data_IF_593206560348
#
_entry.id   IF_593206560348
#
_cell.length_a   1.000
_cell.length_b   1.000
_cell.length_c   1.000
_cell.angle_alpha   90.00
_cell.angle_beta   90.00
_cell.angle_gamma   90.00
#
_symmetry.space_group_name_H-M   'P 1'
#
loop_
_entity.id
_entity.type
_entity.pdbx_description
1 polymer ?
#
# COMPACT_ATOMS: atom_id res chain seq x y z
N UNK A 1 11.29 -26.42 -12.05
CA UNK A 1 9.89 -26.35 -11.49
C UNK A 1 10.29 -24.53 -11.38
N UNK A 2 9.86 -23.93 -12.99
CA UNK A 2 9.69 -22.60 -12.97
C UNK A 2 8.87 -21.51 -11.63
N UNK A 3 9.27 -20.87 -10.42
CA UNK A 3 8.97 -20.27 -9.82
C UNK A 3 8.90 -19.26 -10.59
N UNK A 4 8.16 -18.08 -11.59
CA UNK A 4 8.07 -17.24 -12.05
C UNK A 4 7.07 -16.50 -12.30
N UNK A 5 6.27 -15.57 -12.10
CA UNK A 5 5.28 -15.18 -12.92
C UNK A 5 3.46 -15.09 -11.79
N UNK A 6 3.57 -13.85 -11.25
CA UNK A 6 2.70 -13.03 -11.36
C UNK A 6 2.19 -12.46 -9.94
N UNK A 7 3.46 -11.57 -9.80
CA UNK A 7 3.20 -10.58 -8.70
C UNK A 7 2.76 -8.91 -8.82
N UNK A 8 2.20 -8.84 -10.71
CA UNK A 8 2.13 -7.60 -10.71
C UNK A 8 0.68 -7.44 -11.75
N UNK A 9 -0.87 -8.15 -10.91
CA UNK A 9 -1.43 -7.75 -11.94
C UNK A 9 -2.35 -6.88 -11.36
N UNK A 10 -3.28 -5.76 -11.34
CA UNK A 10 -3.69 -4.73 -11.07
C UNK A 10 -3.31 -3.87 -11.94
N UNK A 11 -3.57 -3.01 -12.88
CA UNK A 11 -3.97 -2.14 -14.12
C UNK A 11 -3.46 -2.39 -15.75
N UNK A 12 -3.47 -1.26 -16.38
CA UNK A 12 -3.48 -1.56 -17.85
C UNK A 12 -2.26 -2.34 -18.34
N UNK A 13 -2.19 -3.64 -18.80
CA UNK A 13 -0.92 -4.27 -18.78
C UNK A 13 -0.17 -4.23 -20.12
N UNK A 14 -0.46 -3.21 -21.05
CA UNK A 14 -0.01 -2.83 -22.33
C UNK A 14 0.93 -2.02 -22.26
N UNK A 15 0.65 -0.89 -20.85
CA UNK A 15 1.98 0.02 -21.02
C UNK A 15 2.85 -0.25 -20.00
N UNK A 16 2.34 -1.27 -18.95
CA UNK A 16 3.95 -1.91 -18.10
C UNK A 16 4.59 -2.73 -19.08
N UNK A 17 4.62 -3.52 -20.06
CA UNK A 17 5.55 -4.51 -20.42
C UNK A 17 6.66 -3.82 -20.94
N UNK A 18 6.69 -2.90 -22.28
CA UNK A 18 7.98 -2.45 -22.84
C UNK A 18 8.29 -1.31 -21.71
N UNK A 19 7.91 -0.82 -21.17
CA UNK A 19 8.65 0.44 -19.84
C UNK A 19 9.75 -0.97 -18.93
N UNK A 20 8.42 -1.31 -18.34
CA UNK A 20 9.56 -2.91 -17.63
C UNK A 20 10.86 -3.55 -18.00
N UNK A 21 10.74 -3.84 -19.61
CA UNK A 21 11.68 -4.55 -19.80
C UNK A 21 12.94 -3.28 -20.03
N UNK A 22 12.95 -1.92 -20.44
CA UNK A 22 13.77 -1.42 -20.26
C UNK A 22 14.69 -0.74 -19.10
N UNK A 23 13.37 -0.83 -17.92
CA UNK A 23 14.28 -0.94 -16.29
C UNK A 23 14.62 -1.92 -15.99
N UNK A 24 14.57 -3.23 -16.42
CA UNK A 24 15.37 -4.41 -15.88
C UNK A 24 16.35 -4.61 -16.79
N UNK A 25 16.41 -4.34 -17.55
CA UNK A 25 18.06 -4.86 -18.86
C UNK A 25 18.63 -3.64 -18.16
N UNK A 26 18.53 -2.37 -17.64
CA UNK A 26 19.30 -1.46 -17.09
C UNK A 26 19.43 -1.92 -15.80
N UNK A 27 18.91 -2.49 -14.89
CA UNK A 27 19.41 -2.76 -14.11
C UNK A 27 19.91 -4.03 -13.56
N UNK A 28 19.63 -4.97 -14.46
CA UNK A 28 20.59 -6.12 -15.21
C UNK A 28 22.13 -5.72 -15.16
N UNK A 29 22.42 -5.18 -16.28
CA UNK A 29 23.63 -3.95 -16.41
C UNK A 29 24.21 -3.46 -15.59
N UNK A 30 23.64 -3.22 -14.47
CA UNK A 30 24.49 -2.18 -13.13
C UNK A 30 24.36 -3.72 -12.44
N UNK A 31 23.52 -4.78 -11.89
CA UNK A 31 24.13 -5.44 -10.93
C UNK A 31 25.78 -5.91 -10.78
N UNK A 32 26.55 -6.59 -11.78
CA UNK A 32 27.87 -5.94 -11.37
C UNK A 32 28.38 -5.18 -11.01
N UNK A 33 28.45 -4.02 -11.38
CA UNK A 33 29.05 -2.61 -10.41
C UNK A 33 28.44 -2.48 -9.14
N UNK A 34 26.93 -2.98 -8.60
CA UNK A 34 26.18 -2.81 -7.58
C UNK A 34 27.21 -3.94 -6.45
N UNK A 35 26.89 -4.96 -7.17
CA UNK A 35 27.43 -6.10 -6.01
C UNK A 35 29.31 -5.53 -6.02
N UNK A 36 29.95 -5.10 -6.51
CA UNK A 36 31.34 -4.32 -6.40
C UNK A 36 31.33 -3.13 -5.42
N UNK A 37 30.19 -2.42 -5.61
CA UNK A 37 30.25 -1.23 -4.76
C UNK A 37 29.48 -1.78 -3.11
N UNK A 38 28.78 -2.38 -2.97
CA UNK A 38 28.17 -3.17 -1.73
C UNK A 38 29.31 -3.78 -1.06
N UNK A 39 30.44 -4.29 -1.86
CA UNK A 39 31.82 -4.63 -1.11
C UNK A 39 31.40 -6.06 -0.78
N UNK A 40 32.00 -6.62 0.82
CA UNK A 40 31.77 -7.87 1.08
C UNK A 40 30.48 -7.01 2.37
N UNK A 41 29.58 -8.53 2.54
CA UNK A 41 29.69 -9.71 1.85
C UNK A 41 29.24 -9.95 0.82
N UNK A 42 28.36 -8.95 -0.30
CA UNK A 42 28.43 -9.50 -1.44
C UNK A 42 29.02 -10.26 -2.58
N UNK A 43 30.28 -10.53 -2.15
CA UNK A 43 30.83 -10.38 -3.30
C UNK A 43 31.03 -11.95 -3.74
N UNK A 44 29.64 -13.02 -2.87
CA UNK A 44 29.48 -14.03 -2.83
C UNK A 44 28.45 -14.33 -3.31
N UNK A 45 27.73 -13.39 -3.52
CA UNK A 45 25.98 -12.87 -3.99
C UNK A 45 25.65 -13.25 -5.36
N UNK A 46 24.83 -13.76 -5.43
CA UNK A 46 24.37 -13.64 -7.51
C UNK A 46 22.95 -12.87 -6.93
N UNK A 47 22.79 -12.27 -8.12
CA UNK A 47 21.55 -11.55 -8.41
C UNK A 47 20.15 -12.70 -9.15
N UNK A 48 19.43 -12.30 -8.67
CA UNK A 48 18.04 -12.80 -9.13
C UNK A 48 17.33 -12.25 -10.14
N UNK A 49 16.14 -12.69 -10.84
CA UNK A 49 15.75 -11.70 -11.83
C UNK A 49 15.11 -10.31 -11.43
N UNK A 50 15.32 -9.19 -11.61
CA UNK A 50 14.74 -8.19 -11.48
C UNK A 50 13.30 -8.09 -11.38
N UNK A 51 12.78 -7.68 -10.37
CA UNK A 51 11.17 -7.28 -10.92
C UNK A 51 11.00 -5.31 -11.00
N UNK A 52 9.94 -5.30 -11.39
CA UNK A 52 9.59 -3.80 -11.83
C UNK A 52 8.35 -3.28 -11.20
N UNK A 53 8.60 -2.15 -10.00
CA UNK A 53 7.54 -1.93 -9.67
C UNK A 53 6.52 -1.18 -10.49
N UNK A 54 5.45 -0.66 -9.72
CA UNK A 54 4.86 0.28 -10.73
C UNK A 54 5.42 2.23 -10.54
N UNK A 55 6.14 2.29 -9.77
CA UNK A 55 7.35 3.68 -9.98
C UNK A 55 8.01 3.37 -10.70
N UNK A 56 8.59 2.61 -11.17
CA UNK A 56 9.79 2.12 -12.52
C UNK A 56 10.76 1.68 -11.50
N UNK A 57 10.80 1.51 -10.35
CA UNK A 57 11.70 0.74 -9.11
C UNK A 57 12.40 -0.86 -9.56
N UNK A 58 13.31 -0.85 -10.08
CA UNK A 58 13.74 -2.47 -10.24
C UNK A 58 14.17 -2.91 -8.69
N UNK A 59 13.46 -3.90 -8.68
CA UNK A 59 13.96 -4.50 -7.04
C UNK A 59 14.75 -5.49 -7.49
N UNK A 60 15.77 -5.81 -6.81
CA UNK A 60 16.97 -6.87 -7.36
C UNK A 60 17.17 -7.97 -6.28
N UNK A 61 16.44 -9.19 -6.12
CA UNK A 61 16.87 -10.20 -5.16
C UNK A 61 18.36 -10.35 -4.80
N UNK A 62 19.46 -10.45 -3.93
CA UNK A 62 20.61 -11.08 -4.04
C UNK A 62 20.74 -11.52 -2.83
N UNK A 63 21.24 -12.81 -3.33
CA UNK A 63 22.00 -13.70 -1.93
C UNK A 63 22.80 -15.04 -2.69
N UNK A 64 23.20 -16.27 -1.65
CA UNK A 64 23.79 -17.11 -2.07
C UNK A 64 23.32 -17.55 -3.59
N UNK A 65 24.54 -18.25 -4.36
CA UNK A 65 24.15 -19.15 -5.16
C UNK A 65 23.43 -20.26 -5.01
N UNK A 66 22.03 -20.39 -5.52
CA UNK A 66 21.20 -21.21 -5.26
C UNK A 66 20.24 -21.10 -3.67
N UNK A 67 20.82 -20.67 -3.29
CA UNK A 67 19.53 -20.33 -2.04
C UNK A 67 18.31 -18.93 -2.41
N UNK A 68 17.88 -18.86 -0.88
CA UNK A 68 17.16 -17.41 -0.88
C UNK A 68 18.00 -16.28 -0.88
N UNK A 69 17.38 -15.67 -1.15
CA UNK A 69 17.39 -13.91 -1.32
C UNK A 69 18.24 -13.43 0.32
N UNK A 70 19.08 -12.90 0.23
CA UNK A 70 19.40 -12.09 2.18
C UNK A 70 19.29 -10.62 1.88
N UNK A 71 19.14 -10.12 0.34
CA UNK A 71 19.22 -8.31 0.61
C UNK A 71 18.40 -8.36 -0.91
N UNK A 72 17.48 -7.20 -0.92
CA UNK A 72 16.90 -6.44 -2.10
C UNK A 72 17.50 -5.05 -2.30
N UNK A 73 17.68 -4.80 -3.43
CA UNK A 73 18.33 -3.90 -4.44
C UNK A 73 16.97 -3.10 -4.31
N UNK A 74 17.13 -1.87 -4.34
CA UNK A 74 16.29 -0.92 -4.71
C UNK A 74 16.91 0.14 -5.61
N UNK A 75 16.55 -0.07 -6.98
CA UNK A 75 16.73 0.66 -8.49
C UNK A 75 16.06 1.72 -8.74
N UNK A 76 15.72 2.53 -8.13
CA UNK A 76 14.68 3.43 -8.90
C UNK A 76 15.02 4.21 -10.19
N UNK A 77 14.11 3.75 -11.25
CA UNK A 77 14.50 4.21 -12.45
C UNK A 77 13.80 5.92 -13.04
N UNK A 78 13.29 6.25 -12.32
CA UNK A 78 12.18 7.55 -12.29
C UNK A 78 12.90 8.57 -11.52
N UNK A 79 12.27 9.84 -11.27
CA UNK A 79 12.11 11.13 -10.26
C UNK A 79 11.04 10.44 -9.53
N UNK A 80 10.17 9.63 -9.66
CA UNK A 80 9.25 9.14 -9.02
C UNK A 80 9.31 8.10 -8.06
N UNK A 81 10.27 7.47 -8.55
CA UNK A 81 10.90 6.19 -7.74
C UNK A 81 11.87 6.61 -6.29
N UNK A 82 12.60 7.53 -7.12
CA UNK A 82 13.46 7.97 -5.89
C UNK A 82 12.61 8.66 -4.96
N UNK A 83 11.35 9.42 -4.96
CA UNK A 83 10.70 10.04 -4.72
C UNK A 83 9.90 8.92 -3.39
N UNK A 84 9.45 7.97 -3.83
CA UNK A 84 9.08 6.72 -3.58
C UNK A 84 10.06 6.11 -2.27
N UNK A 85 11.60 6.04 -2.85
CA UNK A 85 12.24 5.80 -1.68
C UNK A 85 12.70 6.44 -1.16
N UNK A 86 12.91 7.70 -0.62
CA UNK A 86 12.64 8.57 0.22
C UNK A 86 11.82 8.68 1.08
N UNK A 87 10.79 8.51 0.82
CA UNK A 87 9.14 8.52 1.27
C UNK A 87 9.24 7.37 2.70
N UNK A 88 9.76 6.24 1.64
CA UNK A 88 9.79 5.00 2.47
C UNK A 88 11.27 5.41 3.69
N UNK A 89 11.77 5.48 3.14
CA UNK A 89 13.41 5.70 4.24
C UNK A 89 12.79 6.84 5.61
N UNK A 90 12.34 7.52 5.08
CA UNK A 90 11.86 8.35 6.31
C UNK A 90 10.85 7.31 7.34
N UNK A 91 9.63 7.08 6.56
CA UNK A 91 8.57 6.40 7.00
C UNK A 91 9.54 5.30 8.39
N UNK A 92 10.15 3.97 7.91
CA UNK A 92 11.10 3.17 8.35
C UNK A 92 11.77 3.73 9.66
N UNK A 93 12.54 4.66 9.41
CA UNK A 93 13.33 5.58 10.20
C UNK A 93 12.52 6.48 11.21
N UNK A 94 11.46 6.43 11.08
CA UNK A 94 10.26 7.17 11.95
C UNK A 94 9.70 6.12 12.46
N UNK A 95 9.15 4.99 11.93
CA UNK A 95 8.43 3.84 12.70
C UNK A 95 9.97 3.09 13.78
N UNK A 96 11.61 2.71 13.42
CA UNK A 96 12.25 2.39 14.11
C UNK A 96 12.74 3.10 15.08
N UNK A 97 12.48 4.46 15.00
CA UNK A 97 12.40 5.08 16.50
C UNK A 97 11.31 5.98 17.24
N UNK A 98 10.15 4.75 16.83
CA UNK A 98 9.12 5.17 17.91
C UNK A 98 9.06 3.70 18.38
N UNK A 99 9.08 4.30 20.22
CA UNK A 99 9.02 3.02 20.91
C UNK A 99 8.10 2.69 21.28
N UNK A 100 7.00 3.11 20.69
CA UNK A 100 5.45 2.25 20.77
C UNK A 100 5.41 1.03 19.82
N UNK A 101 6.36 1.23 18.61
CA UNK A 101 6.33 0.15 17.55
C UNK A 101 6.89 -1.63 18.70
N UNK A 102 7.66 -1.42 19.34
CA UNK A 102 8.10 -2.60 20.22
C UNK A 102 8.22 -3.67 19.12
N UNK A 103 8.01 -4.46 19.54
CA UNK A 103 8.17 -5.99 18.63
C UNK A 103 7.98 -6.04 17.55
N UNK A 104 7.47 -5.14 16.60
CA UNK A 104 6.72 -4.96 15.66
C UNK A 104 7.23 -4.66 14.86
N UNK A 105 8.50 -4.02 15.35
CA UNK A 105 9.56 -3.63 14.28
C UNK A 105 10.13 -5.16 13.59
N UNK A 106 9.81 -5.90 14.15
CA UNK A 106 10.47 -7.26 13.04
C UNK A 106 9.76 -7.58 11.72
N UNK A 107 8.53 -6.91 11.81
CA UNK A 107 7.78 -6.90 10.44
C UNK A 107 8.65 -6.02 9.56
N UNK A 108 9.30 -5.05 9.74
CA UNK A 108 9.69 -4.15 8.50
C UNK A 108 10.93 -4.43 8.34
N UNK A 109 10.88 -3.86 6.96
CA UNK A 109 12.39 -4.30 6.25
C UNK A 109 13.58 -3.35 6.91
N UNK A 110 14.46 -3.97 7.26
CA UNK A 110 16.05 -3.32 7.70
C UNK A 110 16.22 -2.62 6.23
N UNK A 111 17.15 -1.02 6.80
CA UNK A 111 17.88 -1.01 5.77
C UNK A 111 19.01 -0.98 6.08
N UNK A 112 19.69 -2.16 5.02
CA UNK A 112 21.40 -2.66 5.39
C UNK A 112 22.40 -0.94 5.05
N UNK A 113 22.18 -0.57 3.65
CA UNK A 113 22.74 0.67 3.08
C UNK A 113 22.24 1.19 1.45
N UNK A 114 22.80 2.55 1.49
CA UNK A 114 22.22 3.20 0.05
C UNK A 114 23.27 4.15 -0.15
N UNK A 115 23.24 4.11 -1.49
CA UNK A 115 24.25 4.80 -2.62
C UNK A 115 24.11 4.84 -3.86
N UNK A 116 24.94 5.24 -4.48
CA UNK A 116 25.07 5.53 -6.38
C UNK A 116 25.80 4.69 -6.96
N UNK A 117 25.42 3.79 -7.52
CA UNK A 117 26.52 3.22 -8.83
C UNK A 117 26.32 3.72 -10.06
N UNK A 118 27.14 4.47 -10.27
CA UNK A 118 26.98 5.63 -11.20
C UNK A 118 26.04 6.88 -10.93
N UNK A 119 25.56 7.12 -11.91
CA UNK A 119 24.76 8.30 -11.77
C UNK A 119 23.32 7.48 -11.05
N UNK A 120 23.13 6.40 -10.73
CA UNK A 120 22.17 5.21 -10.41
C UNK A 120 22.24 4.80 -8.81
N UNK A 121 20.73 5.79 -8.47
CA UNK A 121 20.90 5.48 -6.43
C UNK A 121 20.34 4.48 -6.93
N UNK A 122 20.76 3.42 -5.25
CA UNK A 122 20.15 2.64 -4.97
C UNK A 122 19.71 2.17 -3.20
N UNK A 123 18.86 1.40 -2.59
CA UNK A 123 18.91 1.17 -1.45
C UNK A 123 18.96 -0.17 -1.54
N UNK A 124 19.78 -0.73 -0.36
CA UNK A 124 19.46 -2.09 -0.10
C UNK A 124 19.03 -2.21 1.22
N UNK A 125 18.15 -3.33 1.15
CA UNK A 125 17.74 -3.24 2.31
C UNK A 125 17.38 -4.79 2.95
N UNK A 126 17.44 -5.57 4.03
CA UNK A 126 16.88 -7.15 4.30
C UNK A 126 16.35 -7.64 3.45
N UNK A 127 16.81 -8.82 2.94
CA UNK A 127 15.13 -8.97 2.66
C UNK A 127 14.31 -9.86 3.60
N UNK A 128 12.81 -9.55 3.22
CA UNK A 128 12.04 -10.30 3.91
C UNK A 128 11.36 -11.58 3.77
N UNK A 129 11.50 -12.54 5.11
CA UNK A 129 11.11 -13.99 5.31
C UNK A 129 10.14 -14.19 3.86
N UNK A 130 9.86 -15.41 3.78
CA UNK A 130 8.60 -15.93 2.90
C UNK A 130 8.70 -15.27 1.50
N UNK A 131 6.94 -15.39 1.03
CA UNK A 131 6.60 -14.99 0.00
C UNK A 131 5.16 -13.93 -0.16
N UNK A 132 5.31 -13.18 -0.93
CA UNK A 132 4.00 -12.49 -1.00
C UNK A 132 2.97 -12.91 -0.53
N UNK A 133 2.15 -12.51 0.56
CA UNK A 133 0.44 -13.13 0.89
C UNK A 133 -0.36 -13.64 -0.36
N UNK A 134 -0.84 -12.62 -1.55
CA UNK A 134 -1.69 -13.01 -2.59
C UNK A 134 -1.01 -14.18 -2.96
N UNK A 135 -0.07 -14.24 -3.35
CA UNK A 135 0.70 -15.25 -4.31
C UNK A 135 0.00 -17.46 -3.10
N UNK A 136 -0.05 -16.52 -1.99
CA UNK A 136 -0.21 -18.02 -1.12
C UNK A 136 -1.84 -17.86 -0.92
N UNK A 137 -2.48 -17.05 -0.95
CA UNK A 137 -4.21 -16.82 -0.01
C UNK A 137 -4.90 -17.10 -1.86
N UNK A 138 -4.21 -17.06 -2.97
CA UNK A 138 -5.21 -17.67 -4.16
C UNK A 138 -4.79 -19.15 -4.98
N UNK A 139 -3.99 -19.85 -3.90
CA UNK A 139 -3.86 -21.06 -4.38
C UNK A 139 -3.64 -22.26 -3.50
N UNK A 140 -4.00 -21.51 -1.79
CA UNK A 140 -3.67 -22.41 -1.14
C UNK A 140 -5.18 -22.71 -0.24
N UNK A 141 -5.03 -24.12 0.67
CA UNK A 141 -5.89 -24.25 1.76
C UNK A 141 -5.88 -23.16 2.89
N UNK A 142 -4.61 -22.94 3.18
CA UNK A 142 -4.01 -22.06 4.13
C UNK A 142 -4.71 -20.15 3.76
N UNK A 143 -5.45 -20.36 2.70
CA UNK A 143 -5.89 -18.67 2.28
C UNK A 143 -6.60 -17.95 3.37
N UNK A 144 -7.40 -18.60 3.99
CA UNK A 144 -8.28 -17.68 5.28
C UNK A 144 -6.75 -17.47 6.35
N UNK A 145 -6.34 -18.39 7.04
CA UNK A 145 -5.21 -18.04 7.65
C UNK A 145 -4.13 -17.02 7.58
N UNK A 146 -4.03 -16.97 5.78
CA UNK A 146 -2.79 -15.90 5.44
C UNK A 146 -3.60 -14.50 5.76
N UNK A 147 -4.73 -14.54 5.58
CA UNK A 147 -5.82 -12.95 5.41
C UNK A 147 -5.92 -12.66 7.29
N UNK A 148 -5.96 -13.50 7.77
CA UNK A 148 -6.16 -13.35 9.16
C UNK A 148 -4.82 -13.02 9.82
N UNK A 149 -3.62 -13.19 9.46
CA UNK A 149 -2.35 -13.75 9.98
C UNK A 149 -1.55 -12.22 9.09
N UNK A 150 -2.16 -11.95 8.27
CA UNK A 150 -1.72 -10.61 7.71
C UNK A 150 -2.35 -9.21 8.99
N UNK A 151 -3.69 -9.77 8.77
CA UNK A 151 -4.43 -8.58 9.72
C UNK A 151 -3.81 -8.39 11.09
N UNK A 152 -3.79 -9.56 11.65
CA UNK A 152 -3.09 -9.71 13.11
C UNK A 152 -1.94 -8.90 12.74
N UNK A 153 -0.95 -9.10 12.76
CA UNK A 153 -0.17 -8.57 12.02
C UNK A 153 0.19 -6.72 12.15
N UNK A 154 -0.61 -6.35 10.97
CA UNK A 154 -0.93 -4.98 10.97
C UNK A 154 -1.93 -4.32 12.06
N UNK A 155 -2.95 -4.68 13.17
CA UNK A 155 -3.45 -5.15 14.05
C UNK A 155 -2.05 -4.45 15.57
N UNK A 156 -1.24 -5.39 15.19
CA UNK A 156 -0.42 -5.55 16.63
C UNK A 156 0.82 -3.39 16.32
N UNK A 157 0.30 -3.24 14.91
CA UNK A 157 1.47 -1.38 15.17
C UNK A 157 -0.18 -0.63 15.14
N UNK A 158 -1.39 -1.05 14.83
CA UNK A 158 -2.30 -0.23 15.33
C UNK A 158 -2.57 0.36 16.84
N UNK A 159 -2.65 -0.97 17.48
CA UNK A 159 -2.90 -1.05 18.63
C UNK A 159 -1.74 -0.49 19.55
N UNK A 160 -0.64 -0.90 19.31
CA UNK A 160 0.89 -0.19 20.24
C UNK A 160 0.48 1.66 19.28
N UNK A 161 0.36 1.98 18.56
CA UNK A 161 0.80 3.54 18.48
C UNK A 161 -0.59 4.54 18.16
N UNK A 162 -1.65 3.69 18.85
CA UNK A 162 -2.72 3.98 19.29
C UNK A 162 -3.13 5.36 19.97
N UNK A 163 -3.50 6.35 20.16
CA UNK A 163 -3.99 7.51 21.23
C UNK A 163 -5.33 8.17 20.32
N UNK A 164 -5.69 8.82 21.64
CA UNK A 164 -6.96 9.74 21.56
C UNK A 164 -6.79 10.94 20.90
N UNK A 165 -7.51 11.32 19.90
CA UNK A 165 -7.29 12.50 19.17
C UNK A 165 -9.13 12.82 18.71
N UNK A 166 -8.68 14.76 19.02
CA UNK A 166 -9.95 15.47 18.40
C UNK A 166 -9.86 15.32 16.94
N UNK A 167 -10.55 15.20 15.87
CA UNK A 167 -10.22 15.80 14.42
C UNK A 167 -10.26 17.48 14.39
N UNK A 168 -9.38 17.83 14.29
CA UNK A 168 -8.79 19.54 14.38
C UNK A 168 -8.75 19.82 13.04
N UNK A 169 -8.90 20.82 12.74
CA UNK A 169 -8.56 21.37 11.39
C UNK A 169 -7.36 21.18 10.81
N UNK A 170 -6.24 20.53 11.52
CA UNK A 170 -5.41 20.19 10.78
C UNK A 170 -4.89 18.68 10.53
N UNK A 171 -5.72 18.15 11.05
CA UNK A 171 -6.42 16.63 10.67
C UNK A 171 -7.25 16.80 9.13
N UNK A 172 -8.47 17.41 9.59
CA UNK A 172 -8.90 17.48 8.09
C UNK A 172 -8.35 17.82 7.24
N UNK A 173 -7.99 19.01 6.97
CA UNK A 173 -6.81 18.98 5.78
C UNK A 173 -5.97 18.42 5.70
N UNK A 174 -4.89 17.23 6.14
CA UNK A 174 -4.44 16.43 6.19
C UNK A 174 -5.39 15.39 5.24
N UNK A 175 -6.31 14.93 6.07
CA UNK A 175 -7.11 13.86 5.47
C UNK A 175 -8.07 14.08 4.15
N UNK A 176 -8.34 14.84 4.35
CA UNK A 176 -9.68 15.58 3.46
C UNK A 176 -9.16 17.04 2.39
N UNK A 177 -8.30 17.81 2.83
CA UNK A 177 -8.38 19.00 2.07
C UNK A 177 -7.28 18.80 0.86
N UNK A 178 -5.91 18.57 1.18
CA UNK A 178 -4.77 17.93 0.62
C UNK A 178 -5.07 16.98 -0.59
N UNK A 179 -5.51 15.91 -0.13
CA UNK A 179 -6.14 14.78 -0.67
C UNK A 179 -7.48 15.42 -1.90
N UNK A 180 -8.26 16.21 -1.56
CA UNK A 180 -9.21 16.57 -2.50
C UNK A 180 -9.02 17.49 -3.75
N UNK A 181 -8.09 18.81 -3.10
CA UNK A 181 -7.18 19.07 -4.06
C UNK A 181 -6.59 18.68 -4.98
N UNK A 182 -5.67 17.48 -4.74
CA UNK A 182 -5.22 16.80 -6.01
C UNK A 182 -5.75 16.06 -7.10
N UNK A 183 -6.87 15.17 -6.46
CA UNK A 183 -8.21 15.02 -7.54
C UNK A 183 -8.39 15.83 -8.09
N UNK A 184 -8.51 16.93 -7.39
CA UNK A 184 -9.75 18.19 -7.92
C UNK A 184 -9.18 18.80 -9.64
N UNK A 185 -7.15 18.75 -9.16
CA UNK A 185 -6.71 19.57 -9.88
C UNK A 185 -6.61 18.54 -10.95
N UNK A 186 -6.09 17.16 -10.54
CA UNK A 186 -6.14 15.95 -11.75
C UNK A 186 -7.20 15.85 -12.59
N UNK A 187 -8.37 16.29 -12.06
CA UNK A 187 -9.38 15.31 -13.18
C UNK A 187 -10.21 16.82 -13.07
N UNK A 188 -10.12 17.57 -12.84
CA UNK A 188 -11.35 18.58 -12.93
C UNK A 188 -12.58 18.40 -12.81
N UNK A 189 -13.09 17.88 -11.69
CA UNK A 189 -14.55 17.26 -10.90
C UNK A 189 -14.66 18.33 -9.55
N UNK A 190 -14.43 19.58 -9.82
CA UNK A 190 -14.08 20.55 -9.08
C UNK A 190 -15.57 20.21 -7.66
N UNK A 191 -16.72 20.63 -8.44
CA UNK A 191 -18.04 20.81 -8.14
C UNK A 191 -18.59 19.29 -7.04
N UNK A 192 -17.89 17.95 -7.76
CA UNK A 192 -18.35 17.03 -7.22
C UNK A 192 -17.36 16.88 -5.78
N UNK A 193 -16.75 17.05 -6.12
CA UNK A 193 -15.16 16.85 -4.87
C UNK A 193 -15.15 18.07 -3.70
N UNK A 194 -15.76 19.03 -4.07
CA UNK A 194 -16.55 20.49 -3.03
C UNK A 194 -17.62 19.51 -2.33
N UNK A 195 -18.42 18.86 -2.62
CA UNK A 195 -19.54 17.75 -2.03
C UNK A 195 -18.92 16.97 -1.06
N UNK A 196 -17.31 15.85 -1.54
CA UNK A 196 -17.13 15.25 -0.97
C UNK A 196 -16.59 15.70 0.09
N UNK A 197 -15.90 16.93 0.09
CA UNK A 197 -15.08 18.04 1.12
C UNK A 197 -16.18 18.10 2.13
N UNK A 198 -17.08 18.68 2.29
CA UNK A 198 -18.47 19.37 2.75
C UNK A 198 -18.88 17.79 3.79
N UNK A 199 -18.84 17.08 2.76
CA UNK A 199 -19.12 15.47 3.74
C UNK A 199 -18.38 15.08 4.13
N UNK A 200 -17.13 14.90 4.51
CA UNK A 200 -16.03 14.56 4.86
C UNK A 200 -16.02 15.62 6.44
N UNK A 201 -15.78 16.65 6.22
CA UNK A 201 -15.61 18.01 7.06
C UNK A 201 -17.21 17.95 8.45
N UNK A 202 -18.26 17.38 7.62
CA UNK A 202 -19.18 17.43 8.11
C UNK A 202 -19.21 15.96 9.21
N UNK A 203 -18.56 14.60 8.78
CA UNK A 203 -18.92 14.05 9.43
C UNK A 203 -17.69 13.10 10.70
N UNK A 204 -16.10 14.25 10.53
CA UNK A 204 -15.25 13.82 10.78
C UNK A 204 -14.93 15.30 11.93
N UNK A 205 -15.02 16.17 11.68
CA UNK A 205 -14.75 17.97 12.42
C UNK A 205 -15.21 17.51 14.34
N UNK A 206 -14.59 17.57 14.42
CA UNK A 206 -14.58 17.33 15.95
C UNK A 206 -14.85 15.85 16.90
N UNK A 207 -14.93 15.37 16.31
CA UNK A 207 -15.30 13.74 16.30
C UNK A 207 -14.02 13.64 17.48
N UNK A 208 -14.03 12.45 18.51
CA UNK A 208 -13.16 12.05 19.48
C UNK A 208 -12.62 10.63 18.66
N UNK A 209 -11.35 10.28 18.00
CA UNK A 209 -11.18 9.46 17.60
C UNK A 209 -10.02 8.32 18.02
N UNK A 210 -9.13 7.38 18.04
CA UNK A 210 -8.14 6.98 18.10
C UNK A 210 -7.52 7.16 16.55
N UNK A 211 -6.06 7.74 16.61
CA UNK A 211 -5.29 7.67 15.79
C UNK A 211 -3.94 7.11 15.71
N UNK A 212 -3.22 6.41 14.85
CA UNK A 212 -1.83 5.77 14.87
C UNK A 212 -1.17 5.55 13.87
N UNK A 213 -0.37 5.05 13.85
CA UNK A 213 0.10 4.40 12.38
C UNK A 213 -0.61 3.81 11.49
N UNK A 214 0.08 4.28 10.24
CA UNK A 214 -1.05 3.32 9.18
C UNK A 214 0.21 3.14 8.05
N UNK A 215 -0.25 1.89 7.53
CA UNK A 215 0.65 1.35 6.37
C UNK A 215 0.82 2.47 5.00
N UNK A 216 -0.36 2.77 4.95
CA UNK A 216 -1.35 3.43 3.90
C UNK A 216 -1.41 2.66 2.60
N UNK A 217 -0.91 1.91 1.93
CA UNK A 217 -0.74 0.63 0.79
C UNK A 217 -1.20 -0.75 1.56
N UNK A 218 -1.84 -0.84 2.44
CA UNK A 218 -1.72 -2.36 3.27
C UNK A 218 -2.69 -3.13 2.61
N UNK A 219 -2.26 -4.14 1.78
CA UNK A 219 -3.21 -5.45 1.19
C UNK A 219 -2.14 -6.54 1.02
N UNK A 220 -2.68 -7.66 0.39
CA UNK A 220 -1.95 -9.35 0.52
C UNK A 220 -0.54 -9.43 0.21
N UNK A 221 -0.37 -8.69 -1.17
CA UNK A 221 1.02 -8.68 -1.70
C UNK A 221 2.30 -7.50 -1.37
N UNK A 222 1.63 -6.52 0.24
CA UNK A 222 2.88 -6.22 0.24
C UNK A 222 3.20 -6.70 2.29
N UNK A 223 2.61 -8.20 2.12
CA UNK A 223 2.71 -8.71 3.41
C UNK A 223 3.14 -10.03 3.08
N UNK A 224 4.87 -10.39 3.71
CA UNK A 224 5.17 -11.42 3.61
C UNK A 224 5.03 -12.51 4.52
N UNK A 225 4.78 -13.60 4.03
CA UNK A 225 4.16 -14.83 4.59
C UNK A 225 5.01 -16.01 4.55
N UNK A 226 5.08 -17.02 5.53
CA UNK A 226 5.43 -18.00 5.66
C UNK A 226 4.98 -19.54 4.41
N UNK A 227 5.17 -19.79 3.67
CA UNK A 227 4.29 -20.25 2.50
C UNK A 227 3.55 -21.43 3.36
N UNK A 228 4.25 -22.55 4.14
CA UNK A 228 3.81 -23.31 4.74
C UNK A 228 2.76 -23.54 5.78
N UNK A 229 2.83 -22.32 6.48
CA UNK A 229 1.81 -22.22 7.89
C UNK A 229 1.08 -20.51 7.50
N UNK A 230 1.20 -19.88 7.05
CA UNK A 230 0.46 -18.56 6.17
C UNK A 230 1.14 -17.25 7.35
N UNK A 231 1.66 -17.77 8.45
CA UNK A 231 1.95 -16.39 9.19
C UNK A 231 2.61 -15.14 8.58
N UNK A 232 2.59 -14.55 9.03
CA UNK A 232 3.31 -13.48 8.53
C UNK A 232 4.76 -13.17 8.94
N UNK A 233 5.68 -12.81 8.15
CA UNK A 233 7.00 -12.48 8.42
C UNK A 233 7.51 -11.30 8.38
N UNK A 234 6.72 -10.50 7.47
CA UNK A 234 6.93 -9.14 7.08
C UNK A 234 6.05 -8.33 6.82
N UNK A 235 5.93 -6.92 6.44
CA UNK A 235 5.09 -5.86 5.86
C UNK A 235 5.96 -5.12 5.05
N UNK A 236 6.12 -4.72 3.52
CA UNK A 236 6.41 -4.43 2.85
C UNK A 236 6.46 -2.59 2.06
N UNK A 237 7.01 -2.09 1.58
CA UNK A 237 6.56 -1.18 0.72
C UNK A 237 5.82 0.36 1.72
N UNK A 238 6.54 0.79 2.39
CA UNK A 238 6.25 1.72 3.38
C UNK A 238 5.84 2.58 3.41
N UNK A 239 5.95 3.33 1.96
CA UNK A 239 6.41 4.65 1.15
C UNK A 239 4.83 5.31 1.79
N UNK A 240 3.87 4.88 1.73
CA UNK A 240 2.51 5.35 1.91
C UNK A 240 1.95 5.60 3.84
N UNK A 241 3.65 5.13 4.46
CA UNK A 241 3.14 4.65 5.62
C UNK A 241 2.68 6.60 6.78
N UNK A 242 2.09 6.77 7.22
CA UNK A 242 1.56 7.89 8.21
C UNK A 242 1.14 7.33 9.69
N UNK A 243 1.76 9.13 10.23
CA UNK A 243 1.20 8.85 11.90
C UNK A 243 0.03 9.75 11.83
N UNK A 244 -0.78 9.26 12.83
CA UNK A 244 -1.93 10.22 13.26
C UNK A 244 -3.03 10.07 12.22
N UNK A 245 -3.52 8.51 11.83
CA UNK A 245 -4.20 8.19 10.95
C UNK A 245 -4.93 7.88 11.50
N UNK A 246 -6.30 7.38 11.07
CA UNK A 246 -7.20 6.35 10.98
C UNK A 246 -6.69 4.77 11.30
N UNK A 247 -6.46 3.93 11.79
CA UNK A 247 -5.81 2.25 11.97
C UNK A 247 -7.21 1.84 10.81
N UNK A 248 -8.34 2.18 10.97
CA UNK A 248 -9.60 1.25 9.67
C UNK A 248 -8.71 1.21 8.95
N UNK A 249 -8.27 2.43 8.05
CA UNK A 249 -7.65 3.01 6.62
C UNK A 249 -7.33 1.80 6.20
N UNK A 250 -6.17 1.08 6.78
CA UNK A 250 -5.64 -0.17 6.36
C UNK A 250 -6.79 -1.29 5.88
N UNK A 251 -6.99 -1.59 6.96
CA UNK A 251 -7.76 -2.66 7.09
C UNK A 251 -9.33 -2.57 5.97
N UNK A 252 -9.36 -1.70 5.66
CA UNK A 252 -10.64 -1.26 4.75
C UNK A 252 -10.17 -1.42 3.63
N UNK A 253 -8.97 -0.79 3.17
CA UNK A 253 -8.00 -0.71 2.03
C UNK A 253 -7.53 -2.49 1.25
N UNK A 254 -7.38 -3.25 2.55
CA UNK A 254 -7.40 -4.49 2.35
C UNK A 254 -8.56 -5.06 1.80
N UNK A 255 -9.51 -4.98 2.55
CA UNK A 255 -11.22 -5.46 2.01
C UNK A 255 -11.01 -4.88 0.75
N UNK A 256 -10.91 -3.93 0.03
CA UNK A 256 -11.51 -3.13 -0.93
C UNK A 256 -10.44 -4.13 -2.20
N UNK A 257 -9.01 -4.00 -1.63
CA UNK A 257 -7.84 -4.46 -2.51
C UNK A 257 -8.45 -6.41 -2.87
N UNK A 258 -8.78 -6.99 -1.87
CA UNK A 258 -9.22 -8.36 -1.99
C UNK A 258 -10.21 -8.46 -2.63
N UNK A 259 -11.17 -7.76 -2.85
CA UNK A 259 -12.35 -7.40 -3.72
C UNK A 259 -12.04 -7.15 -5.06
N UNK A 260 -10.88 -6.45 -5.21
CA UNK A 260 -10.38 -5.70 -6.90
C UNK A 260 -9.39 -7.40 -7.48
N UNK A 261 -9.22 -7.93 -6.43
CA UNK A 261 -8.12 -9.03 -6.83
C UNK A 261 -9.25 -9.82 -6.87
N UNK A 262 -10.40 -10.21 -6.72
CA UNK A 262 -11.58 -11.22 -6.75
C UNK A 262 -12.19 -11.17 -8.27
N UNK A 263 -11.78 -9.88 -8.65
CA UNK A 263 -12.11 -9.62 -10.21
C UNK A 263 -13.33 -8.70 -10.39
N UNK A 264 -13.82 -8.02 -9.31
CA UNK A 264 -15.11 -6.99 -8.86
C UNK A 264 -15.04 -5.90 -9.84
N UNK A 265 -13.66 -5.19 -10.43
CA UNK A 265 -13.47 -4.16 -10.79
C UNK A 265 -12.13 -3.37 -10.38
N UNK A 266 -12.34 -2.20 -10.86
CA UNK A 266 -11.21 -1.08 -10.12
C UNK A 266 -11.53 -0.71 -8.74
N UNK A 267 -10.71 -0.09 -8.68
CA UNK A 267 -10.87 0.79 -7.34
C UNK A 267 -12.00 0.95 -6.53
N UNK A 268 -12.40 2.44 -7.83
CA UNK A 268 -13.68 3.45 -7.73
C UNK A 268 -15.08 1.84 -7.79
N UNK A 269 -14.84 1.33 -9.16
CA UNK A 269 -16.22 0.35 -8.93
C UNK A 269 -16.32 -0.72 -7.60
N UNK A 270 -15.30 -0.95 -7.08
CA UNK A 270 -15.29 -1.94 -5.81
C UNK A 270 -15.89 -1.05 -4.66
N UNK A 271 -15.06 0.51 -4.43
CA UNK A 271 -15.89 1.55 -3.55
C UNK A 271 -17.20 1.78 -3.79
N UNK A 272 -17.77 2.09 -4.57
CA UNK A 272 -19.29 2.36 -5.68
C UNK A 272 -20.12 1.60 -5.46
N UNK A 273 -19.92 0.31 -5.61
CA UNK A 273 -20.70 -1.29 -4.92
C UNK A 273 -20.62 -1.25 -3.32
N UNK A 274 -19.70 -1.17 -2.74
CA UNK A 274 -19.57 -0.91 -1.09
C UNK A 274 -20.48 0.07 -0.39
N UNK A 275 -20.11 1.40 -1.36
CA UNK A 275 -20.94 2.20 -0.88
C UNK A 275 -22.41 1.97 -0.94
N UNK A 276 -23.34 0.83 -2.04
CA UNK A 276 -24.44 0.94 -2.33
C UNK A 276 -24.66 0.03 -1.32
N UNK A 277 -24.01 -1.19 -1.52
CA UNK A 277 -24.15 -2.41 -0.27
C UNK A 277 -23.40 -2.61 0.38
N UNK A 278 -23.17 -1.59 1.95
CA UNK A 278 -22.52 -1.53 2.85
C UNK A 278 -21.97 -2.78 3.76
N UNK A 279 -22.26 -4.11 3.12
CA UNK A 279 -21.92 -5.07 4.00
C UNK A 279 -21.22 -6.17 4.18
N UNK A 280 -19.98 -6.19 5.02
CA UNK A 280 -18.66 -7.04 5.21
C UNK A 280 -18.79 -8.86 4.47
N UNK A 281 -18.42 -9.03 4.15
CA UNK A 281 -17.57 -10.34 3.59
C UNK A 281 -17.56 -11.38 5.24
N UNK A 282 -17.62 -12.46 5.50
CA UNK A 282 -17.52 -13.01 6.48
C UNK A 282 -15.96 -13.13 6.44
N UNK A 283 -14.69 -13.13 5.46
CA UNK A 283 -13.55 -13.50 5.19
C UNK A 283 -13.14 -11.88 5.74
N UNK A 284 -13.70 -10.78 5.57
CA UNK A 284 -13.19 -8.81 6.09
C UNK A 284 -13.58 -8.99 7.50
N UNK A 285 -14.57 -9.62 7.95
CA UNK A 285 -14.95 -9.67 9.64
C UNK A 285 -14.23 -10.27 10.36
N UNK A 286 -13.29 -11.60 9.47
CA UNK A 286 -12.15 -12.55 10.25
C UNK A 286 -11.20 -11.42 10.39
N UNK A 287 -11.16 -10.89 8.72
CA UNK A 287 -10.07 -9.78 9.04
C UNK A 287 -9.88 -8.57 10.21
N UNK A 288 -11.00 -8.18 10.63
CA UNK A 288 -11.14 -7.20 11.25
C UNK A 288 -10.86 -7.69 12.82
N UNK A 289 -11.37 -8.59 13.38
CA UNK A 289 -11.21 -9.55 14.52
C UNK A 289 -10.05 -9.77 14.31
N UNK A 290 -9.69 -10.34 13.79
CA UNK A 290 -8.07 -11.13 13.85
C UNK A 290 -6.76 -9.46 13.96
N UNK A 291 -7.32 -8.23 13.94
CA UNK A 291 -6.53 -6.95 13.90
C UNK A 291 -7.12 -6.70 15.40
N UNK A 292 -7.90 -7.02 16.13
CA UNK A 292 -8.15 -6.28 17.34
C UNK A 292 -9.23 -4.82 16.69
N UNK A 293 -9.53 -4.65 15.91
CA UNK A 293 -10.49 -3.69 15.09
C UNK A 293 -11.81 -3.85 14.90
N UNK A 294 -12.61 -3.46 16.10
CA UNK A 294 -14.03 -3.46 16.08
C UNK A 294 -14.74 -2.61 14.77
N UNK A 295 -15.37 -3.13 13.82
CA UNK A 295 -16.25 -3.15 13.24
C UNK A 295 -17.87 -3.13 13.17
N UNK A 296 -18.65 -1.66 13.06
CA UNK A 296 -19.82 -1.77 13.29
C UNK A 296 -20.76 -3.04 12.30
N UNK A 297 -22.30 -3.42 12.33
CA UNK A 297 -22.60 -4.42 11.46
C UNK A 297 -22.51 -3.94 9.92
N UNK A 298 -22.31 -2.65 9.59
CA UNK A 298 -22.43 -2.57 8.21
C UNK A 298 -20.80 -1.46 7.81
N UNK A 299 -20.38 -1.49 6.93
CA UNK A 299 -19.23 -0.52 6.04
C UNK A 299 -19.60 0.90 6.78
N UNK A 300 -19.02 1.46 7.27
CA UNK A 300 -19.00 3.40 7.47
C UNK A 300 -18.31 3.63 6.48
N UNK A 301 -19.68 4.61 5.69
CA UNK A 301 -19.45 5.25 4.27
C UNK A 301 -18.28 6.45 4.60
N UNK A 302 -18.47 6.39 5.25
CA UNK A 302 -17.45 7.98 5.59
C UNK A 302 -15.52 7.34 5.91
N UNK A 303 -15.91 6.66 6.29
CA UNK A 303 -14.17 5.83 6.54
C UNK A 303 -13.70 5.33 4.89
N UNK A 304 -15.07 4.80 4.24
CA UNK A 304 -15.16 3.95 2.79
C UNK A 304 -14.16 5.23 2.05
N UNK A 305 -15.26 6.35 2.08
CA UNK A 305 -14.81 7.66 1.41
C UNK A 305 -13.01 8.13 1.46
N UNK A 306 -12.83 7.76 3.05
CA UNK A 306 -11.53 8.66 3.16
C UNK A 306 -10.24 7.77 2.88
N UNK A 307 -10.71 6.10 2.97
CA UNK A 307 -9.50 5.07 1.94
C UNK A 307 -9.55 5.47 0.20
N UNK A 308 -10.90 5.68 0.12
CA UNK A 308 -10.84 5.87 -1.43
C UNK A 308 -10.21 7.28 -1.80
N UNK A 309 -10.44 8.11 -1.05
CA UNK A 309 -10.06 9.55 -1.32
C UNK A 309 -8.09 9.18 -1.02
N UNK A 310 -7.91 9.11 -0.21
CA UNK A 310 -6.28 8.41 0.19
C UNK A 310 -6.23 8.03 -1.26
N UNK A 311 -6.27 6.47 -1.73
CA UNK A 311 -5.80 5.99 -2.47
C UNK A 311 -5.68 6.71 -4.46
N UNK A 312 -6.76 7.21 -4.31
CA UNK A 312 -6.75 7.88 -5.54
C UNK A 312 -6.02 8.90 -5.55
N UNK A 313 -5.45 9.96 -4.44
CA UNK A 313 -4.54 10.88 -4.54
C UNK A 313 -3.24 10.72 -4.49
N UNK A 314 -2.90 9.05 -3.62
CA UNK A 314 -1.76 8.46 -4.24
C UNK A 314 -1.13 8.01 -5.07
N UNK A 315 -2.63 7.59 -6.29
CA UNK A 315 -2.54 6.88 -7.23
C UNK A 315 -1.71 8.01 -8.74
N UNK A 316 -2.16 9.21 -7.90
CA UNK A 316 -2.28 10.17 -9.32
C UNK A 316 -1.38 11.17 -9.13
N UNK A 317 -0.43 10.87 -7.80
CA UNK A 317 0.61 11.54 -7.27
C UNK A 317 2.25 10.38 -7.84
N UNK A 318 1.77 9.25 -7.84
CA UNK A 318 2.58 8.01 -8.35
C UNK A 318 2.60 8.55 -9.70
N UNK A 319 1.04 8.23 -10.38
CA UNK A 319 1.78 8.24 -11.88
C UNK A 319 0.30 9.86 -12.54
N UNK A 320 0.76 10.62 -12.53
CA UNK A 320 0.13 11.92 -12.94
C UNK A 320 -0.80 11.51 -14.33
N UNK A 321 -0.53 10.48 -15.51
CA UNK A 321 -0.91 10.16 -16.59
C UNK A 321 -2.20 9.70 -16.49
N UNK A 322 -2.64 9.24 -15.07
CA UNK A 322 -3.93 8.41 -14.93
C UNK A 322 -5.60 9.03 -15.23
N UNK A 323 -4.61 10.95 -15.29
CA UNK A 323 -5.88 12.06 -14.84
C UNK A 323 -6.48 12.30 -16.53
N UNK A 324 -5.23 11.60 -17.17
CA UNK A 324 -5.68 11.70 -18.96
C UNK A 324 -6.12 10.49 -19.67
N UNK A 325 -6.41 9.40 -18.94
CA UNK A 325 -7.09 8.34 -19.19
C UNK A 325 -8.44 8.24 -19.03
N UNK A 326 -9.15 8.71 -19.84
CA UNK A 326 -10.53 8.77 -19.65
C UNK A 326 -11.40 7.27 -18.87
N UNK A 327 -10.74 6.06 -18.94
CA UNK A 327 -11.87 5.25 -18.39
C UNK A 327 -11.43 4.93 -16.81
N UNK A 328 -9.75 5.31 -16.76
CA UNK A 328 -9.48 5.37 -15.59
C UNK A 328 -10.64 6.62 -14.28
N UNK A 329 -10.28 8.01 -14.79
CA UNK A 329 -10.98 8.67 -14.53
C UNK A 329 -12.72 8.10 -14.30
N UNK A 330 -13.36 7.83 -14.96
CA UNK A 330 -14.48 7.18 -15.18
C UNK A 330 -14.66 5.93 -14.16
N UNK A 331 -13.51 4.72 -13.88
CA UNK A 331 -14.18 3.69 -13.38
C UNK A 331 -13.47 3.87 -11.44
N UNK A 332 -12.74 5.07 -11.55
CA UNK A 332 -11.78 5.43 -9.79
C UNK A 332 -12.81 6.35 -9.38
N UNK A 333 -12.94 7.46 -10.18
CA UNK A 333 -12.93 9.07 -9.54
C UNK A 333 -14.86 9.27 -9.80
N UNK A 334 -15.41 9.27 -11.17
CA UNK A 334 -16.73 9.17 -11.50
C UNK A 334 -17.63 8.60 -10.99
N UNK A 335 -17.52 7.16 -10.80
CA UNK A 335 -18.39 6.35 -9.79
C UNK A 335 -18.77 6.25 -8.70
N UNK A 336 -17.29 6.86 -7.94
CA UNK A 336 -17.73 7.14 -6.33
C UNK A 336 -18.37 8.46 -6.46
N UNK A 337 -18.16 9.08 -7.14
CA UNK A 337 -19.18 10.96 -6.55
C UNK A 337 -20.03 10.70 -7.72
N UNK A 338 -20.56 9.84 -8.08
CA UNK A 338 -21.94 9.78 -8.34
C UNK A 338 -22.54 8.84 -7.37
N UNK A 339 -22.17 8.06 -6.73
CA UNK A 339 -22.84 7.27 -5.46
C UNK A 339 -23.10 8.44 -4.11
N UNK A 340 -22.16 9.63 -4.15
CA UNK A 340 -22.33 10.20 -3.09
C UNK A 340 -23.62 11.02 -2.62
N UNK A 341 -24.86 11.43 -3.96
CA UNK A 341 -26.04 11.90 -3.23
C UNK A 341 -26.67 10.94 -2.65
N UNK A 342 -26.93 9.52 -3.27
CA UNK A 342 -27.46 8.76 -2.75
C UNK A 342 -27.38 7.74 -1.00
N UNK A 343 -26.12 8.68 -0.96
CA UNK A 343 -25.69 8.15 1.16
C UNK A 343 -26.74 8.59 1.68
N UNK A 344 -26.70 8.18 2.84
CA UNK A 344 -27.28 8.91 4.47
C UNK A 344 -26.64 9.78 4.39
N UNK A 345 -27.57 11.28 5.48
CA UNK A 345 -26.86 12.28 5.88
C UNK A 345 -26.14 11.85 6.94
N UNK A 346 -25.14 12.86 6.83
CA UNK A 346 -24.15 12.69 8.44
C UNK A 346 -25.19 12.50 9.23
N UNK A 347 -25.31 11.55 10.24
CA UNK A 347 -25.63 11.23 11.40
C UNK A 347 -24.69 12.73 12.28
N UNK A 348 -26.07 13.11 13.10
CA UNK A 348 -24.56 13.89 14.19
C UNK A 348 -24.25 12.99 15.20
N UNK A 349 -23.41 13.15 15.91
CA UNK A 349 -22.46 12.40 16.77
C UNK A 349 -23.73 12.68 18.20
#
# INVERSE_FOLDING_TARGET
MTVGGNVLRAGPAAWRRGAGSRHRRRAERLVPRLLATIGDPARRWVAGPPLVSSTRTAVVPLGPPGGPPVAMAKLPGTRVGVSSQLREGRALNALSAEPAVGDFARFLPLRITDGYVGDQPFVLERAMPGIAADTVASRSPVAASVTVGAASAIGVLHTRTAHPAVVDAALLRRWVDVRVDIVARATRRRDALETLRKRLHAAWAGREVEIGWVHGDFWLGNVMVDPATGVAAGIIDWEWAARDELAAQDLVYACVHSRMLAGRGELGDVVSEMLQHPVWEEAELAMHSAAEAPVGPVIDPDVLLLVWLRQVAANLVQSPGLAHNPLWVLRNVVSVLRALPELPAVGKP
#
